data_IF_300644776917
#
_entry.id   IF_300644776917
#
_cell.length_a   1.000
_cell.length_b   1.000
_cell.length_c   1.000
_cell.angle_alpha   90.00
_cell.angle_beta   90.00
_cell.angle_gamma   90.00
#
_symmetry.space_group_name_H-M   'P 1'
#
loop_
_entity.id
_entity.type
_entity.pdbx_description
1 polymer ?
#
# COMPACT_ATOMS: atom_id res chain seq x y z
N UNK A 1 -1.37 -24.60 -23.44
CA UNK A 1 -1.92 -25.61 -22.03
C UNK A 1 -1.37 -25.02 -20.77
N UNK A 2 -2.26 -24.96 -19.16
CA UNK A 2 -2.06 -24.81 -17.96
C UNK A 2 -0.90 -25.17 -17.50
N UNK A 3 -0.28 -24.38 -16.90
CA UNK A 3 0.87 -24.65 -15.77
C UNK A 3 0.63 -25.97 -14.89
N UNK A 4 1.22 -26.82 -14.41
CA UNK A 4 0.73 -27.62 -12.98
C UNK A 4 0.34 -26.91 -11.91
N UNK A 5 0.54 -25.74 -12.04
CA UNK A 5 0.53 -25.06 -10.85
C UNK A 5 -0.77 -23.89 -11.02
N UNK A 6 -1.27 -24.21 -12.48
CA UNK A 6 -2.74 -23.30 -13.05
C UNK A 6 -3.50 -24.71 -12.62
N UNK A 7 -2.98 -25.51 -12.77
CA UNK A 7 -4.14 -26.96 -12.46
C UNK A 7 -4.49 -27.10 -10.92
N UNK A 8 -3.41 -26.83 -10.26
CA UNK A 8 -3.39 -27.02 -8.86
C UNK A 8 -4.43 -25.71 -8.38
N UNK A 9 -4.08 -24.59 -9.01
CA UNK A 9 -5.30 -24.03 -8.36
C UNK A 9 -6.38 -23.93 -9.06
N UNK A 10 -7.04 -24.49 -9.77
CA UNK A 10 -7.76 -25.06 -10.71
C UNK A 10 -8.85 -26.06 -9.65
N UNK A 11 -7.85 -26.86 -9.34
CA UNK A 11 -8.27 -28.25 -8.23
C UNK A 11 -8.92 -28.02 -6.71
N UNK A 12 -7.78 -27.09 -6.63
CA UNK A 12 -8.31 -25.75 -5.04
C UNK A 12 -10.10 -25.08 -5.35
N UNK A 13 -10.17 -24.45 -6.35
CA UNK A 13 -11.36 -24.06 -6.75
C UNK A 13 -12.61 -24.79 -6.85
N UNK A 14 -12.35 -25.98 -7.70
CA UNK A 14 -13.36 -26.99 -7.59
C UNK A 14 -13.65 -27.64 -6.28
N UNK A 15 -12.54 -27.81 -5.13
CA UNK A 15 -13.03 -28.34 -3.88
C UNK A 15 -13.66 -26.92 -3.09
N UNK A 16 -13.44 -25.39 -3.40
CA UNK A 16 -14.50 -24.84 -2.99
C UNK A 16 -15.65 -24.33 -3.15
N UNK A 17 -16.04 -25.00 -4.30
CA UNK A 17 -17.29 -25.47 -4.63
C UNK A 17 -17.85 -26.39 -4.30
N UNK A 18 -18.03 -27.72 -3.61
CA UNK A 18 -18.07 -28.31 -2.88
C UNK A 18 -19.08 -29.32 -3.66
N UNK A 19 -20.01 -29.68 -3.03
CA UNK A 19 -21.09 -30.47 -3.57
C UNK A 19 -21.96 -29.51 -5.13
N UNK A 20 -21.84 -28.46 -5.07
CA UNK A 20 -22.66 -27.50 -6.28
C UNK A 20 -21.98 -27.92 -7.26
N UNK A 21 -22.98 -28.16 -8.49
CA UNK A 21 -22.61 -28.05 -9.79
C UNK A 21 -22.07 -26.81 -10.34
N UNK A 22 -21.17 -26.96 -11.08
CA UNK A 22 -20.69 -25.78 -11.69
C UNK A 22 -21.35 -24.67 -12.42
N UNK A 23 -22.91 -24.76 -12.63
CA UNK A 23 -23.66 -23.85 -13.17
C UNK A 23 -24.77 -23.78 -11.54
N UNK A 24 -24.32 -23.67 -10.45
CA UNK A 24 -25.08 -23.42 -9.05
C UNK A 24 -23.77 -22.79 -8.55
N UNK A 25 -22.59 -22.69 -8.78
CA UNK A 25 -21.62 -22.02 -8.76
C UNK A 25 -21.96 -20.96 -9.21
N UNK A 26 -21.94 -20.72 -10.45
CA UNK A 26 -21.94 -19.15 -11.33
C UNK A 26 -23.23 -18.73 -10.66
N UNK A 27 -24.21 -19.49 -10.50
CA UNK A 27 -25.54 -18.36 -10.66
C UNK A 27 -25.07 -18.03 -8.63
N UNK A 28 -24.84 -18.63 -7.89
CA UNK A 28 -24.42 -17.91 -6.74
C UNK A 28 -23.63 -16.98 -6.72
N UNK A 29 -22.41 -17.06 -7.53
CA UNK A 29 -21.40 -15.84 -7.78
C UNK A 29 -21.89 -14.59 -8.55
N UNK A 30 -23.03 -15.10 -9.26
CA UNK A 30 -23.74 -13.95 -10.10
C UNK A 30 -24.94 -13.24 -9.28
N UNK A 31 -25.10 -13.92 -8.17
CA UNK A 31 -26.05 -13.17 -6.62
C UNK A 31 -25.20 -12.54 -6.02
N UNK A 32 -24.12 -12.89 -5.76
CA UNK A 32 -23.63 -12.42 -4.84
C UNK A 32 -22.46 -10.92 -5.21
N UNK A 33 -22.30 -11.21 -6.76
CA UNK A 33 -21.83 -9.86 -7.45
C UNK A 33 -22.55 -8.76 -7.62
N UNK A 34 -23.86 -9.25 -8.03
CA UNK A 34 -25.06 -8.60 -8.97
C UNK A 34 -24.73 -8.27 -10.25
N UNK A 35 -23.95 -9.86 -10.71
CA UNK A 35 -23.56 -9.46 -12.53
C UNK A 35 -23.66 -10.36 -13.01
N UNK A 36 -24.57 -10.47 -14.46
CA UNK A 36 -25.03 -11.59 -14.36
C UNK A 36 -24.87 -12.32 -16.06
N UNK A 37 -22.99 -12.25 -15.68
CA UNK A 37 -22.23 -12.31 -16.94
C UNK A 37 -21.32 -13.62 -16.80
N UNK A 38 -21.55 -14.15 -15.57
CA UNK A 38 -20.83 -15.59 -15.26
C UNK A 38 -21.65 -17.00 -15.95
N UNK A 39 -21.24 -17.96 -16.66
CA UNK A 39 -21.50 -18.83 -17.22
C UNK A 39 -20.84 -19.87 -16.61
N UNK A 40 -21.30 -21.04 -16.59
CA UNK A 40 -20.86 -22.86 -16.67
C UNK A 40 -19.66 -23.06 -17.20
N UNK A 41 -19.61 -22.96 -18.41
CA UNK A 41 -18.46 -22.18 -18.96
C UNK A 41 -16.95 -21.96 -18.87
N UNK A 42 -17.19 -20.68 -17.89
CA UNK A 42 -16.22 -19.41 -17.51
C UNK A 42 -15.55 -20.71 -16.17
N UNK A 43 -16.58 -21.09 -15.12
CA UNK A 43 -16.23 -21.70 -14.03
C UNK A 43 -15.35 -23.14 -14.48
N UNK A 44 -15.74 -23.59 -15.82
CA UNK A 44 -15.40 -24.71 -15.81
C UNK A 44 -13.84 -24.98 -16.47
N UNK A 45 -13.88 -23.62 -17.61
CA UNK A 45 -12.22 -23.43 -17.51
C UNK A 45 -10.94 -22.79 -16.37
N UNK A 46 -11.86 -22.29 -15.37
CA UNK A 46 -11.64 -21.90 -14.12
C UNK A 46 -11.04 -23.24 -13.35
N UNK A 47 -12.04 -24.11 -13.25
CA UNK A 47 -11.19 -25.47 -12.50
C UNK A 47 -10.18 -26.80 -13.28
N UNK A 48 -10.22 -26.24 -14.20
CA UNK A 48 -9.09 -26.95 -15.73
C UNK A 48 -7.78 -26.07 -15.32
N UNK A 49 -7.92 -25.10 -14.73
CA UNK A 49 -6.89 -23.82 -14.71
C UNK A 49 -6.22 -23.09 -16.27
N UNK A 50 -7.16 -23.65 -16.81
CA UNK A 50 -6.76 -22.48 -18.07
C UNK A 50 -7.26 -20.96 -17.73
N UNK A 51 -7.77 -20.30 -17.04
CA UNK A 51 -7.85 -18.96 -16.45
C UNK A 51 -7.74 -18.69 -14.73
N UNK A 52 -7.69 -18.14 -14.96
CA UNK A 52 -7.12 -17.18 -12.99
C UNK A 52 -9.16 -16.58 -13.18
N UNK A 53 -9.56 -16.33 -11.94
CA UNK A 53 -10.67 -15.74 -11.94
C UNK A 53 -10.46 -14.38 -11.51
N UNK A 54 -9.99 -13.22 -11.41
CA UNK A 54 -9.49 -12.72 -10.83
C UNK A 54 -10.59 -11.42 -10.35
N UNK A 55 -11.48 -10.67 -10.93
CA UNK A 55 -12.86 -9.95 -10.93
C UNK A 55 -13.43 -11.29 -9.91
N UNK A 56 -13.60 -12.31 -9.81
CA UNK A 56 -14.45 -13.04 -9.08
C UNK A 56 -13.83 -14.25 -7.84
N UNK A 57 -12.19 -13.70 -7.22
CA UNK A 57 -11.95 -13.86 -5.95
C UNK A 57 -12.69 -13.62 -5.10
N UNK A 58 -13.04 -12.49 -4.95
CA UNK A 58 -13.65 -12.07 -3.59
C UNK A 58 -14.99 -12.19 -3.62
N UNK A 59 -15.66 -12.64 -4.74
CA UNK A 59 -17.13 -13.50 -4.31
C UNK A 59 -16.66 -15.11 -4.17
N UNK A 60 -15.65 -15.57 -4.50
CA UNK A 60 -15.43 -17.22 -4.79
C UNK A 60 -15.13 -17.22 -3.11
N UNK A 61 -14.29 -16.19 -2.83
CA UNK A 61 -14.20 -16.22 -0.74
C UNK A 61 -15.39 -16.07 0.18
N UNK A 62 -15.89 -15.65 -0.30
CA UNK A 62 -17.64 -15.11 0.19
C UNK A 62 -18.16 -16.20 0.24
N UNK A 63 -18.48 -16.98 -0.90
CA UNK A 63 -19.10 -18.17 -1.52
C UNK A 63 -18.58 -19.05 -0.22
N UNK A 64 -17.50 -19.65 -0.01
CA UNK A 64 -16.79 -20.44 0.33
C UNK A 64 -16.17 -20.21 2.02
N UNK A 65 -16.47 -18.67 2.50
CA UNK A 65 -16.03 -19.07 3.96
C UNK A 65 -14.43 -18.81 4.11
N UNK A 66 -14.04 -18.72 2.77
CA UNK A 66 -12.75 -18.66 3.07
C UNK A 66 -11.87 -17.23 2.83
N UNK A 67 -10.71 -16.95 3.57
CA UNK A 67 -10.37 -15.08 3.28
C UNK A 67 -10.10 -15.09 2.35
N UNK A 68 -10.07 -13.60 1.61
CA UNK A 68 -10.14 -13.55 0.49
C UNK A 68 -8.23 -13.39 -0.12
N UNK A 69 -7.55 -13.08 1.25
CA UNK A 69 -5.95 -13.01 1.11
C UNK A 69 -5.49 -14.80 1.16
N UNK A 70 -6.08 -15.79 1.20
CA UNK A 70 -5.68 -17.36 0.90
C UNK A 70 -5.95 -17.82 -0.14
N UNK A 71 -7.25 -17.20 -1.10
CA UNK A 71 -7.49 -17.13 -2.43
C UNK A 71 -6.92 -16.62 -2.72
N UNK A 72 -5.56 -15.58 -3.20
CA UNK A 72 -5.11 -14.60 -3.80
C UNK A 72 -3.75 -15.05 -3.79
N UNK A 73 -3.62 -15.68 -2.72
CA UNK A 73 -2.25 -15.86 -2.50
C UNK A 73 -1.95 -16.96 -3.36
N UNK A 74 -2.91 -17.91 -3.41
CA UNK A 74 -2.95 -19.49 -4.43
C UNK A 74 -2.97 -18.69 -5.97
N UNK A 75 -4.10 -17.82 -6.36
CA UNK A 75 -3.90 -17.30 -7.40
C UNK A 75 -2.73 -16.79 -7.92
N UNK A 76 -2.13 -15.88 -7.09
CA UNK A 76 -0.41 -15.34 -7.30
C UNK A 76 0.31 -16.77 -8.02
N UNK A 77 0.28 -17.43 -6.83
CA UNK A 77 1.34 -18.58 -7.19
C UNK A 77 0.80 -19.27 -8.20
N UNK A 78 -0.22 -19.49 -8.89
CA UNK A 78 -0.95 -20.22 -10.39
C UNK A 78 -0.45 -18.98 -11.19
N UNK A 79 -0.14 -18.10 -11.05
CA UNK A 79 0.87 -17.22 -11.94
C UNK A 79 2.23 -17.17 -12.16
N UNK A 80 2.97 -17.72 -11.30
CA UNK A 80 4.24 -17.87 -11.15
C UNK A 80 4.77 -16.60 -10.41
N UNK A 81 3.83 -15.89 -10.01
CA UNK A 81 4.19 -14.78 -9.13
C UNK A 81 4.26 -15.09 -7.62
N UNK A 82 5.40 -16.04 -7.29
CA UNK A 82 5.61 -16.85 -6.23
C UNK A 82 5.23 -15.29 -4.69
N UNK A 83 4.11 -15.61 -4.15
CA UNK A 83 3.61 -15.02 -3.17
C UNK A 83 4.95 -15.06 -2.14
N UNK A 84 5.60 -14.29 -1.85
CA UNK A 84 6.39 -14.13 -0.40
C UNK A 84 5.12 -14.63 0.72
N UNK A 85 5.20 -15.82 0.83
CA UNK A 85 4.31 -15.91 1.89
C UNK A 85 4.30 -14.77 3.06
N UNK A 86 2.95 -14.38 3.51
CA UNK A 86 3.38 -13.20 4.52
C UNK A 86 4.70 -13.83 5.59
N UNK A 87 5.97 -13.65 5.66
CA UNK A 87 7.14 -14.07 6.52
C UNK A 87 6.04 -14.36 7.96
N UNK A 88 5.99 -15.43 8.22
CA UNK A 88 5.79 -15.45 9.39
C UNK A 88 6.85 -15.24 10.22
N UNK A 89 7.00 -14.12 10.70
CA UNK A 89 8.30 -13.11 11.91
C UNK A 89 8.36 -13.57 13.13
N UNK A 90 6.74 -14.89 13.20
CA UNK A 90 6.55 -14.33 14.72
C UNK A 90 8.10 -16.02 14.87
N UNK A 91 8.74 -16.91 14.09
CA UNK A 91 9.67 -17.47 14.71
C UNK A 91 11.23 -16.59 14.80
N UNK A 92 11.35 -15.30 13.58
CA UNK A 92 12.43 -14.76 14.26
C UNK A 92 12.03 -13.34 14.60
N UNK A 93 10.82 -12.85 15.34
CA UNK A 93 10.96 -12.19 16.15
C UNK A 93 10.08 -12.29 17.40
N UNK A 94 10.21 -13.45 18.36
CA UNK A 94 9.69 -13.53 19.54
C UNK A 94 9.11 -12.45 20.29
N UNK A 95 9.90 -11.09 20.07
CA UNK A 95 9.81 -10.10 20.54
C UNK A 95 8.95 -9.01 19.85
N UNK A 96 8.12 -9.56 18.85
CA UNK A 96 7.37 -8.56 18.26
C UNK A 96 6.06 -8.44 18.79
N UNK A 97 5.72 -9.98 18.75
CA UNK A 97 4.02 -9.73 19.51
C UNK A 97 4.32 -9.07 21.17
N UNK A 98 5.41 -9.28 21.99
CA UNK A 98 4.90 -8.34 22.90
C UNK A 98 5.54 -6.86 22.53
N UNK A 99 6.30 -6.34 21.84
CA UNK A 99 6.24 -5.07 21.42
C UNK A 99 5.03 -4.48 20.90
N UNK A 100 4.34 -5.46 20.39
CA UNK A 100 2.61 -5.45 19.46
C UNK A 100 1.72 -4.75 20.62
N UNK A 101 1.86 -5.97 21.61
CA UNK A 101 1.13 -5.77 22.97
C UNK A 101 1.60 -4.43 23.86
N UNK A 102 2.98 -4.91 24.01
CA UNK A 102 3.15 -2.91 24.54
C UNK A 102 2.84 -1.73 23.89
N UNK A 103 3.02 -1.60 22.72
CA UNK A 103 2.51 -0.96 22.15
C UNK A 103 0.71 -0.17 22.51
N UNK A 104 0.14 -1.35 22.11
CA UNK A 104 -1.53 -1.59 21.94
C UNK A 104 -1.58 -1.22 23.34
N UNK A 105 -0.87 -1.78 24.52
CA UNK A 105 -1.17 -1.42 26.05
C UNK A 105 -0.64 0.11 26.23
N UNK A 106 0.44 0.69 25.46
CA UNK A 106 0.91 1.83 25.89
C UNK A 106 -0.39 3.00 25.23
N UNK A 107 -0.74 2.44 23.99
CA UNK A 107 -1.91 3.13 23.29
C UNK A 107 -2.81 3.49 23.94
N UNK A 108 -3.78 2.04 24.41
CA UNK A 108 -5.45 1.98 25.24
C UNK A 108 -4.89 2.75 26.70
N UNK A 109 -3.45 2.64 27.14
CA UNK A 109 -3.40 3.81 28.19
C UNK A 109 -3.11 5.05 28.14
N UNK A 110 -2.61 5.33 26.82
CA UNK A 110 -2.65 7.17 26.51
C UNK A 110 -4.38 7.34 25.90
N UNK A 111 -5.09 6.66 25.79
CA UNK A 111 -6.36 7.02 25.85
C UNK A 111 -7.28 6.81 26.67
N UNK A 112 -7.48 6.25 27.71
CA UNK A 112 -7.60 5.80 28.99
C UNK A 112 -7.33 6.92 29.70
N UNK A 113 -6.12 7.03 30.03
CA UNK A 113 -5.62 7.92 30.91
C UNK A 113 -5.38 9.40 31.22
N UNK A 114 -5.22 9.38 29.95
CA UNK A 114 -5.22 11.16 28.88
C UNK A 114 -6.86 10.78 27.93
N UNK A 115 -7.52 11.53 28.92
CA UNK A 115 -8.41 12.06 27.77
C UNK A 115 -8.40 13.36 26.71
N UNK A 116 -6.60 13.13 26.60
CA UNK A 116 -5.78 13.81 25.55
C UNK A 116 -4.42 13.27 25.12
N UNK A 117 -4.76 12.17 24.69
CA UNK A 117 -3.59 11.85 23.87
C UNK A 117 -4.42 11.97 22.53
N UNK A 118 -3.27 13.09 22.40
CA UNK A 118 -3.31 13.57 20.31
C UNK A 118 -3.66 12.03 19.65
N UNK A 119 -3.93 12.46 18.92
CA UNK A 119 -3.97 11.68 17.79
C UNK A 119 -2.81 11.53 17.54
N UNK A 120 -1.86 10.96 16.11
CA UNK A 120 -0.96 10.54 15.44
C UNK A 120 -1.13 11.01 13.78
N UNK A 121 -0.32 12.38 13.23
CA UNK A 121 -0.15 11.60 11.97
C UNK A 121 1.04 11.47 11.88
N UNK A 122 1.17 9.98 10.85
CA UNK A 122 2.70 10.05 10.67
C UNK A 122 3.00 10.42 8.65
N UNK A 123 3.69 11.17 8.39
CA UNK A 123 3.63 11.19 6.89
C UNK A 123 4.81 10.09 6.49
N UNK A 124 4.94 9.35 5.35
CA UNK A 124 5.75 8.67 5.23
C UNK A 124 5.83 9.23 3.44
N UNK A 125 7.46 9.86 3.52
CA UNK A 125 8.08 10.34 2.27
C UNK A 125 9.07 9.70 1.84
N UNK A 126 9.35 10.04 0.07
CA UNK A 126 10.73 9.32 -0.38
C UNK A 126 10.00 9.31 -1.55
N UNK A 127 11.58 8.98 -2.72
CA UNK A 127 11.07 8.82 -3.84
C UNK A 127 10.55 7.67 -4.44
N UNK A 128 10.44 7.51 -5.68
CA UNK A 128 9.83 6.14 -6.26
C UNK A 128 10.85 4.97 -6.26
N UNK A 129 10.35 4.13 -5.91
CA UNK A 129 11.13 2.95 -5.38
C UNK A 129 12.12 2.72 -4.16
N UNK A 130 12.07 3.78 -3.27
CA UNK A 130 12.51 3.74 -2.08
C UNK A 130 11.72 2.99 -0.52
N UNK A 131 10.72 2.45 -0.85
CA UNK A 131 10.23 1.29 -0.04
C UNK A 131 8.85 1.75 1.26
N UNK A 132 8.84 2.75 0.70
CA UNK A 132 7.72 3.83 1.82
C UNK A 132 6.49 2.98 1.52
N UNK A 133 5.72 2.15 0.81
CA UNK A 133 4.48 1.14 0.83
C UNK A 133 4.66 0.38 1.75
N UNK A 134 5.93 -0.52 1.72
CA UNK A 134 6.28 -1.30 2.83
C UNK A 134 6.68 -0.88 4.18
N UNK A 135 7.27 0.41 4.29
CA UNK A 135 7.49 0.77 5.63
C UNK A 135 6.19 1.23 5.83
N UNK A 136 4.90 1.38 5.57
CA UNK A 136 3.51 2.14 5.92
C UNK A 136 2.99 1.14 6.33
N UNK A 137 3.11 -0.21 5.70
CA UNK A 137 2.40 -1.64 5.92
C UNK A 137 3.27 -1.85 7.59
N UNK A 138 4.27 -2.17 7.67
CA UNK A 138 4.88 -2.28 8.87
C UNK A 138 4.51 -1.25 9.79
N UNK A 139 4.23 -0.39 9.86
CA UNK A 139 4.18 0.54 10.61
C UNK A 139 2.30 0.57 10.78
N UNK A 140 1.59 0.21 9.88
CA UNK A 140 0.33 -0.22 10.12
C UNK A 140 0.10 -1.54 10.73
N UNK A 141 0.73 -2.55 10.72
CA UNK A 141 1.07 -3.50 11.13
C UNK A 141 1.28 -3.73 13.12
N UNK A 142 2.35 -2.83 13.03
CA UNK A 142 2.41 -2.69 14.70
C UNK A 142 1.53 -2.01 15.18
N UNK A 143 1.01 -1.16 14.37
CA UNK A 143 0.13 0.50 15.08
C UNK A 143 -1.22 -0.41 15.44
N UNK A 144 -1.81 -1.04 14.03
CA UNK A 144 -3.37 -1.10 13.99
C UNK A 144 -3.58 -0.17 13.50
N UNK A 145 -2.99 1.22 12.58
CA UNK A 145 -3.42 2.62 12.30
C UNK A 145 -3.88 2.12 10.49
N UNK A 146 -4.84 3.17 10.23
CA UNK A 146 -4.71 2.53 8.80
C UNK A 146 -4.07 3.69 7.89
N UNK A 147 -3.39 3.50 6.27
CA UNK A 147 -2.93 3.65 5.57
C UNK A 147 -3.39 4.59 4.74
N UNK A 148 -3.58 5.58 4.31
CA UNK A 148 -3.99 6.51 3.58
C UNK A 148 -3.16 6.42 2.28
N UNK A 149 -3.18 5.74 1.03
CA UNK A 149 -1.83 6.41 0.15
C UNK A 149 -2.30 6.77 -0.88
N UNK A 150 -1.60 7.68 -1.36
CA UNK A 150 -2.25 8.69 -2.72
C UNK A 150 -2.16 7.74 -3.86
N UNK A 151 -1.58 7.03 -4.40
CA UNK A 151 -2.24 6.35 -5.29
C UNK A 151 -2.88 5.32 -5.45
N UNK A 152 -2.89 4.38 -4.08
CA UNK A 152 -4.10 3.74 -3.79
C UNK A 152 -5.49 4.31 -3.98
N UNK A 153 -5.43 5.54 -3.76
CA UNK A 153 -6.66 5.91 -3.65
C UNK A 153 -6.83 6.95 -4.73
N UNK A 154 -6.32 7.46 -5.72
CA UNK A 154 -6.25 8.33 -6.98
C UNK A 154 -5.90 7.78 -8.19
N UNK A 155 -4.77 6.93 -8.38
CA UNK A 155 -4.65 5.85 -9.71
C UNK A 155 -5.04 6.06 -10.60
N UNK A 156 -6.94 5.49 -10.58
CA UNK A 156 -7.60 5.19 -11.54
C UNK A 156 -8.50 6.35 -11.71
N UNK A 157 -8.54 7.44 -10.79
CA UNK A 157 -9.08 8.55 -11.28
C UNK A 157 -8.16 9.40 -11.97
N UNK A 158 -7.21 9.52 -11.88
CA UNK A 158 -6.09 9.85 -12.37
C UNK A 158 -5.79 9.55 -13.66
N UNK A 159 -5.69 8.15 -13.89
CA UNK A 159 -5.98 7.85 -15.47
C UNK A 159 -6.51 7.70 -16.30
N UNK A 160 -7.80 8.04 -15.88
CA UNK A 160 -9.18 8.51 -16.63
C UNK A 160 -8.75 10.32 -16.96
N UNK A 161 -8.45 10.29 -16.07
CA UNK A 161 -8.46 12.34 -16.09
C UNK A 161 -7.51 12.72 -17.25
N UNK A 162 -6.01 11.80 -17.53
CA UNK A 162 -5.30 11.93 -18.39
C UNK A 162 -6.19 11.24 -19.64
N UNK A 163 -6.01 10.75 -19.47
CA UNK A 163 -7.22 10.18 -21.35
C UNK A 163 -8.09 11.28 -21.25
N UNK A 164 -8.96 11.75 -20.70
CA UNK A 164 -9.94 12.59 -21.26
C UNK A 164 -9.63 13.91 -21.35
N UNK A 165 -8.50 14.82 -20.84
CA UNK A 165 -7.07 15.50 -21.29
C UNK A 165 -6.28 14.93 -22.58
N UNK A 166 -6.54 13.88 -23.04
CA UNK A 166 -5.61 13.63 -24.37
C UNK A 166 -3.98 13.22 -23.75
N UNK A 167 -4.08 12.40 -22.51
CA UNK A 167 -2.58 12.52 -22.50
C UNK A 167 -2.30 11.33 -22.28
N UNK A 168 -1.65 10.70 -21.64
CA UNK A 168 -1.22 9.13 -21.51
C UNK A 168 -1.22 8.87 -20.09
N UNK A 169 -2.34 7.93 -19.44
CA UNK A 169 -2.71 7.10 -18.64
C UNK A 169 -1.95 7.06 -17.66
N UNK A 170 -0.28 6.70 -17.95
CA UNK A 170 0.66 6.32 -17.19
C UNK A 170 1.75 7.51 -16.81
N UNK A 171 1.25 8.99 -17.14
CA UNK A 171 2.07 10.02 -17.06
C UNK A 171 2.18 10.47 -16.02
N UNK A 172 3.58 11.24 -15.56
CA UNK A 172 3.81 11.31 -13.95
C UNK A 172 4.76 12.29 -14.14
N UNK A 173 5.26 12.67 -15.34
CA UNK A 173 6.27 13.61 -15.60
C UNK A 173 5.99 14.84 -15.99
N UNK A 174 5.33 15.15 -17.14
CA UNK A 174 4.63 16.13 -18.02
C UNK A 174 4.06 17.09 -17.32
N UNK A 175 4.15 18.59 -17.66
CA UNK A 175 3.26 19.42 -17.30
C UNK A 175 1.53 19.39 -17.20
N UNK A 176 1.06 18.64 -18.37
CA UNK A 176 -0.31 18.27 -17.79
C UNK A 176 -0.12 17.34 -16.12
N UNK A 177 0.14 16.17 -16.02
CA UNK A 177 0.23 15.66 -14.96
C UNK A 177 0.86 16.98 -13.55
N UNK A 178 1.81 17.45 -13.42
CA UNK A 178 2.30 17.93 -12.99
C UNK A 178 1.35 19.39 -12.65
N UNK A 179 0.65 20.10 -13.13
CA UNK A 179 -0.54 21.45 -13.17
C UNK A 179 -1.55 21.02 -13.07
N UNK A 180 -2.45 19.93 -13.51
CA UNK A 180 -3.76 19.54 -14.01
C UNK A 180 -3.91 18.69 -13.16
N UNK A 181 -2.71 17.85 -12.64
CA UNK A 181 -3.67 16.45 -11.93
C UNK A 181 -2.61 16.27 -10.49
N UNK A 182 -1.73 16.17 -10.26
CA UNK A 182 -1.19 16.08 -8.88
C UNK A 182 -1.41 17.14 -8.00
N UNK A 183 -1.76 18.31 -8.35
CA UNK A 183 -2.53 19.30 -7.26
C UNK A 183 -3.63 18.48 -6.50
N UNK A 184 -4.82 18.10 -7.49
CA UNK A 184 -5.75 17.13 -6.91
C UNK A 184 -5.81 15.95 -6.15
N UNK A 185 -4.45 14.96 -6.77
CA UNK A 185 -4.08 14.01 -5.79
C UNK A 185 -3.93 14.41 -4.74
N UNK A 186 -2.92 15.55 -4.30
CA UNK A 186 -2.79 15.28 -3.17
C UNK A 186 -3.53 16.28 -2.12
N UNK A 187 -4.40 17.37 -2.90
CA UNK A 187 -5.36 17.61 -2.10
C UNK A 187 -7.04 16.38 -1.81
N UNK A 188 -6.86 15.37 -2.80
CA UNK A 188 -7.80 14.20 -2.22
C UNK A 188 -6.94 13.16 -1.28
N UNK A 189 -5.71 13.21 -1.18
CA UNK A 189 -4.91 12.60 0.17
C UNK A 189 -5.22 13.43 1.00
N UNK A 190 -5.19 15.12 1.31
CA UNK A 190 -5.11 15.70 2.14
C UNK A 190 -6.12 16.26 3.14
N UNK A 191 -7.31 15.96 2.12
CA UNK A 191 -8.65 16.45 2.69
C UNK A 191 -9.18 15.15 3.61
N UNK A 192 -8.35 14.10 3.00
CA UNK A 192 -9.35 12.23 3.47
C UNK A 192 -8.44 12.85 4.90
N UNK A 193 -7.45 12.90 4.60
CA UNK A 193 -6.68 12.76 6.14
C UNK A 193 -6.62 13.78 7.32
N UNK A 194 -7.43 15.09 7.20
CA UNK A 194 -8.27 15.97 7.52
C UNK A 194 -9.07 15.54 7.98
N UNK A 195 -10.68 14.90 7.68
CA UNK A 195 -11.59 14.38 7.68
C UNK A 195 -11.02 13.12 8.95
N UNK A 196 -10.24 12.57 8.38
CA UNK A 196 -9.63 11.41 9.82
C UNK A 196 -9.23 12.15 10.91
N UNK A 197 -8.31 13.15 10.86
CA UNK A 197 -7.97 13.72 11.82
C UNK A 197 -9.10 14.70 12.97
N UNK A 198 -10.06 15.12 12.34
CA UNK A 198 -11.45 15.47 12.81
C UNK A 198 -12.03 14.71 13.46
N UNK A 199 -11.99 13.60 13.11
CA UNK A 199 -12.68 12.04 13.91
C UNK A 199 -11.66 11.51 14.94
N UNK A 200 -10.69 12.38 15.48
CA UNK A 200 -9.85 11.62 16.48
C UNK A 200 -9.02 10.57 15.77
N UNK A 201 -8.82 10.37 15.13
CA UNK A 201 -8.26 9.12 14.30
C UNK A 201 -6.55 9.50 14.44
N UNK A 202 -5.58 8.32 14.59
CA UNK A 202 -4.28 8.41 14.75
C UNK A 202 -4.48 7.44 13.51
N UNK A 203 -3.39 7.81 12.36
CA UNK A 203 -2.73 7.56 10.88
C UNK A 203 -1.62 7.55 9.96
N UNK A 204 -1.56 7.24 9.11
CA UNK A 204 -0.68 6.81 8.37
C UNK A 204 -0.93 7.83 7.03
N UNK A 205 0.28 8.56 6.29
CA UNK A 205 -0.28 9.02 5.14
C UNK A 205 1.23 9.36 4.42
N UNK A 206 1.07 8.02 3.04
CA UNK A 206 2.35 7.57 2.22
C UNK A 206 2.15 8.41 1.07
N UNK A 207 2.70 9.34 0.52
CA UNK A 207 2.92 9.88 -0.66
C UNK A 207 4.48 9.93 -1.29
N UNK A 208 5.09 10.16 -2.09
CA UNK A 208 6.65 11.11 -2.25
C UNK A 208 6.78 11.91 -1.55
N UNK A 209 5.91 13.15 -1.25
CA UNK A 209 6.21 14.30 -0.97
C UNK A 209 7.59 15.26 -0.57
N UNK A 210 7.94 14.84 -2.09
CA UNK A 210 9.30 15.42 -2.28
C UNK A 210 9.09 16.99 -2.00
N UNK A 211 8.35 17.32 -3.51
CA UNK A 211 8.31 18.83 -3.40
C UNK A 211 7.61 19.53 -1.94
N UNK A 212 6.73 18.56 -1.55
CA UNK A 212 5.90 19.00 -0.27
C UNK A 212 6.99 19.83 0.90
N UNK A 213 7.61 18.35 1.60
CA UNK A 213 8.64 18.34 2.45
C UNK A 213 10.02 19.31 2.26
N UNK A 214 10.31 19.45 0.85
CA UNK A 214 11.56 20.23 0.42
C UNK A 214 10.98 21.80 0.53
N UNK A 215 9.61 22.08 0.32
CA UNK A 215 9.12 23.35 0.45
C UNK A 215 9.31 24.10 1.86
N UNK A 216 10.29 25.08 1.99
CA UNK A 216 10.06 25.83 3.24
C UNK A 216 8.66 26.19 3.55
N UNK A 217 8.74 25.40 5.54
CA UNK A 217 7.83 26.23 6.18
C UNK A 217 6.75 24.77 5.83
N UNK A 218 6.54 24.25 4.71
CA UNK A 218 5.42 23.61 5.05
C UNK A 218 4.73 22.42 5.36
N UNK A 219 5.87 21.61 6.11
CA UNK A 219 5.47 21.10 7.24
C UNK A 219 5.69 21.92 8.26
N UNK A 220 5.88 23.26 9.01
CA UNK A 220 5.74 23.61 9.70
C UNK A 220 3.93 24.15 9.67
N UNK A 221 3.98 24.82 8.82
CA UNK A 221 2.59 25.06 8.43
C UNK A 221 1.28 23.80 8.64
N UNK A 222 1.48 22.60 8.33
CA UNK A 222 1.07 21.31 8.47
C UNK A 222 0.83 20.82 10.03
N UNK A 223 2.44 20.89 10.55
CA UNK A 223 1.98 20.72 12.09
C UNK A 223 1.20 21.74 12.59
N UNK A 224 1.39 22.82 12.61
CA UNK A 224 0.67 24.34 13.27
C UNK A 224 -1.05 23.74 13.25
N UNK A 225 -1.18 23.70 11.68
CA UNK A 225 -2.83 23.24 11.37
C UNK A 225 -2.96 22.00 11.79
N UNK A 226 -2.09 21.32 12.35
CA UNK A 226 -2.85 19.48 13.19
C UNK A 226 -2.90 19.99 14.63
N UNK A 227 -1.53 21.00 15.31
CA UNK A 227 -1.82 21.32 16.26
C UNK A 227 -2.93 21.61 17.00
N UNK A 228 -3.28 22.73 16.25
CA UNK A 228 -4.62 23.39 16.39
C UNK A 228 -6.01 22.52 16.93
N UNK A 229 -5.72 20.97 16.03
CA UNK A 229 -6.68 20.11 16.51
C UNK A 229 -6.29 19.36 17.53
N UNK A 230 -5.57 19.77 18.08
CA UNK A 230 -4.89 18.23 19.10
C UNK A 230 -3.92 17.34 18.71
N UNK A 231 -3.85 17.51 17.44
CA UNK A 231 -2.88 16.34 16.84
C UNK A 231 -1.47 16.31 16.32
N UNK A 232 -0.88 15.70 16.74
CA UNK A 232 0.87 15.58 16.91
C UNK A 232 1.08 15.11 15.32
N UNK A 233 2.04 16.01 14.66
CA UNK A 233 2.68 15.34 13.42
C UNK A 233 4.13 14.57 13.24
N UNK A 234 3.98 13.65 12.89
CA UNK A 234 5.57 13.37 12.38
C UNK A 234 5.47 12.87 11.42
N UNK A 235 7.07 13.03 10.32
CA UNK A 235 7.53 13.41 9.01
C UNK A 235 8.68 12.25 9.00
N UNK A 236 8.30 11.13 8.63
CA UNK A 236 9.59 10.15 7.97
C UNK A 236 10.02 9.77 6.91
N UNK A 237 11.07 9.67 6.60
CA UNK A 237 12.31 9.97 5.28
C UNK A 237 12.33 8.47 5.12
N UNK A 238 11.75 7.82 3.66
CA UNK A 238 12.49 6.48 3.50
C UNK A 238 13.66 7.20 2.55
N UNK A 239 14.91 7.05 2.68
CA UNK A 239 15.83 6.74 1.86
C UNK A 239 16.26 5.47 1.13
N UNK A 240 16.43 5.67 0.15
CA UNK A 240 17.12 4.88 -0.99
C UNK A 240 18.21 5.24 -1.93
N UNK A 241 19.60 4.68 -2.32
CA UNK A 241 20.03 4.94 -3.28
C UNK A 241 19.68 4.46 -4.46
N UNK A 242 20.06 4.86 -5.89
CA UNK A 242 19.53 4.84 -7.14
C UNK A 242 19.85 3.66 -7.92
N UNK A 243 20.85 3.09 -6.92
CA UNK A 243 20.17 0.99 -7.89
C UNK A 243 18.92 -0.04 -7.28
N UNK A 244 19.59 0.61 -6.00
CA UNK A 244 18.14 0.10 -5.33
C UNK A 244 16.48 0.32 -5.70
N UNK A 245 16.26 1.57 -5.70
CA UNK A 245 15.35 2.42 -6.22
C UNK A 245 15.03 2.09 -7.66
N UNK A 246 16.00 1.90 -8.57
CA UNK A 246 16.05 0.96 -10.11
C UNK A 246 15.26 -0.28 -10.05
N UNK A 247 15.45 -1.45 -8.68
CA UNK A 247 15.93 -2.38 -9.23
C UNK A 247 14.12 -2.98 -8.22
N UNK A 248 13.79 -1.66 -7.28
CA UNK A 248 12.61 -1.85 -6.93
C UNK A 248 11.85 -1.40 -7.78
N UNK A 249 11.60 -0.65 -8.65
CA UNK A 249 11.15 0.45 -9.61
C UNK A 249 10.83 -0.94 -10.93
N UNK A 250 11.97 -1.37 -11.42
CA UNK A 250 11.95 -2.86 -12.48
C UNK A 250 11.13 -3.74 -11.86
N UNK A 251 11.54 -4.41 -10.58
CA UNK A 251 11.22 -5.44 -10.12
C UNK A 251 9.79 -5.70 -9.94
N UNK A 252 8.87 -3.90 -9.65
CA UNK A 252 7.44 -3.81 -9.65
C UNK A 252 6.52 -3.51 -10.76
N UNK A 253 7.59 -3.57 -12.26
CA UNK A 253 7.09 -3.66 -13.54
C UNK A 253 5.65 -2.76 -13.28
N UNK A 254 5.43 -1.98 -13.02
CA UNK A 254 4.10 -0.80 -12.84
C UNK A 254 4.22 0.44 -14.77
N UNK A 255 3.51 0.08 -14.93
CA UNK A 255 3.58 1.07 -16.26
C UNK A 255 3.51 2.43 -16.23
N UNK A 256 3.20 2.74 -15.09
CA UNK A 256 3.81 4.25 -14.52
C UNK A 256 5.33 4.44 -14.55
N UNK A 257 6.04 3.67 -14.42
CA UNK A 257 7.46 3.84 -14.14
C UNK A 257 8.44 3.79 -15.21
N UNK A 258 7.33 3.09 -16.15
CA UNK A 258 8.00 3.05 -17.28
C UNK A 258 9.00 4.50 -18.17
N UNK A 259 8.50 5.63 -17.66
CA UNK A 259 9.16 6.90 -18.20
C UNK A 259 10.36 6.89 -17.24
N UNK A 260 10.66 6.07 -16.11
CA UNK A 260 11.75 6.81 -15.56
C UNK A 260 12.93 5.49 -15.25
N UNK A 261 12.30 4.58 -15.72
CA UNK A 261 13.28 3.33 -16.32
C UNK A 261 14.24 4.01 -17.73
N UNK A 262 13.02 4.75 -18.66
CA UNK A 262 13.62 4.60 -20.01
C UNK A 262 14.78 5.94 -19.89
N UNK A 263 14.33 6.75 -18.79
CA UNK A 263 15.31 8.01 -18.90
C UNK A 263 15.86 8.44 -17.41
N UNK A 264 16.03 7.21 -16.68
CA UNK A 264 17.11 7.25 -15.37
C UNK A 264 17.96 8.02 -14.86
N UNK A 265 18.98 8.57 -15.57
CA UNK A 265 19.70 9.48 -15.84
C UNK A 265 19.33 10.50 -15.48
N UNK A 266 17.98 11.27 -16.21
CA UNK A 266 16.61 12.48 -16.35
C UNK A 266 16.23 12.14 -14.82
N UNK A 267 16.12 11.14 -14.59
CA UNK A 267 14.83 10.99 -13.53
C UNK A 267 15.74 11.15 -11.94
N UNK A 268 16.72 10.75 -11.43
CA UNK A 268 17.85 10.78 -10.94
C UNK A 268 18.39 12.22 -10.93
N UNK A 269 18.81 12.46 -11.41
CA UNK A 269 19.37 13.99 -11.76
C UNK A 269 18.68 15.48 -10.83
N UNK A 270 17.21 15.04 -10.93
CA UNK A 270 16.44 15.76 -10.49
C UNK A 270 16.44 15.46 -8.78
N UNK A 271 16.51 14.10 -8.49
CA UNK A 271 16.62 13.92 -6.96
C UNK A 271 17.32 14.52 -6.27
N UNK A 272 17.35 14.55 -4.83
CA UNK A 272 17.97 15.47 -3.68
C UNK A 272 18.55 14.31 -2.80
N UNK A 273 19.66 14.63 -2.46
CA UNK A 273 20.14 13.21 -1.54
C UNK A 273 20.53 13.49 -0.26
N UNK A 274 19.79 14.79 0.08
CA UNK A 274 19.69 15.15 1.33
C UNK A 274 18.31 15.25 1.33
N UNK A 275 18.16 14.40 3.28
CA UNK A 275 16.39 14.14 3.29
C UNK A 275 16.17 15.78 3.22
N UNK A 276 14.83 15.93 3.65
CA UNK A 276 13.88 17.04 3.45
C UNK A 276 14.49 17.84 5.02
N UNK A 277 14.08 18.60 5.05
CA UNK A 277 14.59 19.91 6.62
C UNK A 277 13.17 19.20 7.26
N UNK A 278 13.07 19.37 8.54
CA UNK A 278 12.52 19.21 9.92
C UNK A 278 11.88 17.92 9.65
N UNK A 279 12.30 16.30 9.33
CA UNK A 279 11.52 15.48 9.61
C UNK A 279 11.90 14.65 10.53
N UNK A 280 11.45 13.61 11.05
CA UNK A 280 11.40 13.22 12.14
C UNK A 280 12.53 12.33 12.56
N UNK A 281 12.42 11.07 11.65
CA UNK A 281 13.38 10.30 11.48
C UNK A 281 13.72 10.27 9.33
N UNK A 282 14.78 9.54 9.12
CA UNK A 282 15.25 9.01 8.37
C UNK A 282 15.29 7.36 8.49
N UNK A 283 14.23 6.86 7.28
CA UNK A 283 14.78 5.49 7.62
C UNK A 283 15.97 4.95 6.14
N UNK A 284 16.82 4.11 6.49
CA UNK A 284 17.96 3.78 5.33
C UNK A 284 17.14 2.44 4.78
N UNK A 285 16.93 2.62 3.51
CA UNK A 285 16.21 1.41 2.72
C UNK A 285 16.85 0.44 1.52
N UNK A 286 18.31 1.27 0.93
CA UNK A 286 19.15 0.45 0.42
C UNK A 286 19.37 -1.18 0.70
N UNK A 287 19.62 -1.34 -0.20
CA UNK A 287 20.09 -2.96 -0.60
C UNK A 287 21.28 -3.62 0.64
N UNK A 288 22.16 -2.67 0.88
CA UNK A 288 23.45 -2.43 1.64
C UNK A 288 23.42 -1.63 3.11
N UNK A 289 21.65 -1.46 3.52
CA UNK A 289 21.23 -0.98 4.96
C UNK A 289 22.10 -2.25 6.18
N UNK A 290 22.29 -1.34 7.06
CA UNK A 290 22.78 -2.20 7.63
C UNK A 290 22.03 -2.68 9.45
N UNK A 291 20.87 -2.07 9.59
CA UNK A 291 19.52 -2.35 9.94
C UNK A 291 18.09 -2.57 8.94
N UNK A 292 17.76 -3.66 9.05
CA UNK A 292 16.36 -3.91 8.61
C UNK A 292 15.40 -3.09 8.43
N UNK A 293 14.56 -2.99 7.37
CA UNK A 293 13.67 -1.90 7.23
C UNK A 293 12.44 -2.40 8.30
N UNK A 294 12.27 -3.25 9.08
CA UNK A 294 11.70 -4.19 9.52
C UNK A 294 11.74 -3.46 11.19
N UNK A 295 13.27 -3.56 11.65
CA UNK A 295 13.97 -2.89 12.38
C UNK A 295 13.61 -1.72 13.01
N UNK A 296 14.85 -1.00 11.97
CA UNK A 296 13.88 0.93 11.85
C UNK A 296 12.63 0.57 11.63
N UNK A 297 11.43 0.30 11.34
CA UNK A 297 10.26 0.74 11.60
C UNK A 297 10.00 0.60 13.48
N UNK A 298 10.20 -0.31 13.83
CA UNK A 298 10.42 -0.66 15.44
C UNK A 298 10.89 0.84 15.90
N UNK A 299 12.24 1.32 15.66
CA UNK A 299 13.26 2.14 16.24
C UNK A 299 12.14 3.48 16.13
N UNK A 300 11.74 3.73 14.75
CA UNK A 300 10.87 5.18 14.45
C UNK A 300 10.12 4.83 15.45
N UNK A 301 9.08 3.57 15.25
CA UNK A 301 7.52 3.86 16.52
C UNK A 301 8.06 4.37 17.38
N UNK A 302 9.14 3.21 18.71
CA UNK A 302 9.31 4.08 19.44
C UNK A 302 10.11 5.70 20.00
N UNK A 303 10.32 6.44 18.81
CA UNK A 303 10.53 7.64 18.88
C UNK A 303 9.04 8.40 18.65
N UNK A 304 8.15 8.05 18.26
CA UNK A 304 6.70 8.71 17.95
C UNK A 304 5.96 8.14 19.04
N UNK A 305 5.93 7.50 19.76
CA UNK A 305 5.42 7.09 21.14
C UNK A 305 5.79 7.14 22.71
N UNK A 306 7.36 8.14 22.27
CA UNK A 306 7.84 8.37 23.76
C UNK A 306 7.66 9.83 24.09
#
# INVERSE_FOLDING_TARGET
MPTQRQRDFGQYLARLRGDRSQRQQADLLCSLSGKATLTRNEVSRWERGERIPDDWLPYIARASDVPLSVIEAKAAHARGKIPTPPVDLSPFFPQAEALKARIAGALHTRRVTTATAAPLLVLVGGYAGSGKTEFARFLSDLTGWAVLDKDAMTRRMTERLLISLGGDPHDRHTDLYQREIRPHEYRCLMNSTYANIDANISMIVSAPFATELHTPGWLDRLTHRCKARGVDVAAIWIHSDNDTMHDYIETRDAPRDAWKLNHWDEYTSTLQDAPPPGITTTVDNRHGAAVSLADQTRTALRKLVN
#
